data_IF_324486540622
#
_entry.id   IF_324486540622
#
_cell.length_a   1.000
_cell.length_b   1.000
_cell.length_c   1.000
_cell.angle_alpha   90.00
_cell.angle_beta   90.00
_cell.angle_gamma   90.00
#
_symmetry.space_group_name_H-M   'P 1'
#
loop_
_entity.id
_entity.type
_entity.pdbx_description
1 polymer ?
#
# COMPACT_ATOMS: atom_id res chain seq x y z
N UNK A 1 -12.82 -25.21 -4.47
CA UNK A 1 -12.84 -23.93 -4.06
C UNK A 1 -12.56 -24.07 -2.45
N UNK A 2 -11.59 -23.44 -2.10
CA UNK A 2 -11.29 -23.23 -0.61
C UNK A 2 -12.12 -22.31 -0.03
N UNK A 3 -12.79 -22.51 1.20
CA UNK A 3 -13.94 -21.29 1.67
C UNK A 3 -12.83 -20.89 3.01
N UNK A 4 -11.31 -20.99 2.62
CA UNK A 4 -10.36 -20.70 3.67
C UNK A 4 -10.85 -19.13 3.94
N UNK A 5 -10.96 -18.87 4.71
CA UNK A 5 -10.53 -17.32 5.26
C UNK A 5 -9.50 -17.06 4.82
N UNK A 6 -8.70 -16.62 4.21
CA UNK A 6 -7.33 -16.58 4.06
C UNK A 6 -6.94 -15.13 5.62
N UNK A 7 -6.01 -15.96 6.31
CA UNK A 7 -5.26 -15.06 7.76
C UNK A 7 -4.90 -13.30 6.39
N UNK A 8 -5.43 -12.10 7.88
CA UNK A 8 -4.60 -11.10 7.08
C UNK A 8 -3.24 -10.97 7.00
N UNK A 9 -2.92 -10.67 5.78
CA UNK A 9 -0.82 -10.65 6.30
C UNK A 9 -0.37 -9.87 7.07
N UNK A 10 0.72 -10.00 7.85
CA UNK A 10 1.10 -9.68 8.89
C UNK A 10 1.66 -8.83 8.61
N UNK A 11 1.47 -7.53 8.47
CA UNK A 11 2.05 -6.40 7.93
C UNK A 11 1.22 -5.30 7.83
N UNK A 12 1.86 -3.85 8.50
CA UNK A 12 1.06 -2.93 8.42
C UNK A 12 -0.08 -2.85 7.60
N UNK A 13 -1.19 -2.04 7.93
CA UNK A 13 -2.42 -1.94 6.94
C UNK A 13 -1.82 -0.13 6.74
N UNK A 14 -1.39 0.33 5.35
CA UNK A 14 -1.14 1.50 5.23
C UNK A 14 -2.47 2.33 4.51
N UNK A 15 -2.29 3.90 5.12
CA UNK A 15 -3.85 4.51 4.86
C UNK A 15 -3.37 5.34 3.73
N UNK A 16 -2.25 5.62 3.23
CA UNK A 16 -1.79 6.77 2.22
C UNK A 16 -1.65 5.80 0.95
N UNK A 17 -1.84 6.55 -0.01
CA UNK A 17 -2.19 5.99 -1.39
C UNK A 17 -0.85 5.26 -2.12
N UNK A 18 0.19 5.95 -1.71
CA UNK A 18 1.63 5.17 -2.04
C UNK A 18 1.92 4.09 -1.58
N UNK A 19 1.76 4.10 -0.25
CA UNK A 19 2.28 3.35 0.67
C UNK A 19 1.42 2.03 0.62
N UNK A 20 -0.02 1.96 0.05
CA UNK A 20 -0.94 1.31 0.12
C UNK A 20 -0.75 0.75 -1.62
N UNK A 21 0.39 1.16 -2.26
CA UNK A 21 0.09 1.25 -4.00
C UNK A 21 0.28 -0.55 -3.90
N UNK A 22 1.17 -1.21 -3.22
CA UNK A 22 1.54 -2.40 -3.77
C UNK A 22 1.53 -3.52 -2.23
N UNK A 23 0.12 -3.59 -1.98
CA UNK A 23 -0.08 -4.29 -0.64
C UNK A 23 -0.31 -5.88 -0.80
N UNK A 24 0.51 -6.27 -0.08
CA UNK A 24 0.81 -8.02 0.47
C UNK A 24 -0.28 -8.86 0.94
N UNK A 25 -0.61 -9.93 0.13
CA UNK A 25 -1.46 -10.54 0.13
C UNK A 25 -1.02 -12.19 0.90
N UNK A 26 -1.17 -12.54 1.88
CA UNK A 26 -1.11 -13.90 2.57
C UNK A 26 -1.21 -15.02 1.56
N UNK A 27 -0.17 -15.62 1.37
CA UNK A 27 -0.38 -17.02 0.48
C UNK A 27 -0.66 -18.14 1.08
N UNK A 28 -1.35 -19.15 0.33
CA UNK A 28 -2.32 -20.14 0.86
C UNK A 28 -1.14 -21.45 1.33
N UNK A 29 -0.28 -21.43 0.61
CA UNK A 29 1.23 -22.29 0.30
C UNK A 29 1.84 -22.22 1.84
N UNK A 30 2.07 -21.50 2.68
CA UNK A 30 2.64 -20.88 3.90
C UNK A 30 3.47 -20.04 4.16
N UNK A 31 3.74 -19.39 4.27
CA UNK A 31 4.71 -18.20 4.75
C UNK A 31 5.45 -17.88 6.35
N UNK A 32 6.73 -17.53 6.33
CA UNK A 32 7.04 -17.18 7.57
C UNK A 32 6.83 -15.50 7.75
N UNK A 33 5.62 -14.83 8.26
CA UNK A 33 6.01 -13.43 9.00
C UNK A 33 6.34 -12.83 10.07
N UNK A 34 6.51 -11.68 10.33
CA UNK A 34 7.11 -11.13 11.64
C UNK A 34 6.77 -9.86 11.44
N UNK A 35 5.52 -8.84 12.57
CA UNK A 35 5.74 -7.72 12.80
C UNK A 35 6.30 -7.08 13.62
N UNK A 36 6.89 -5.66 14.26
CA UNK A 36 7.10 -5.29 14.84
C UNK A 36 6.95 -3.24 15.08
N UNK A 37 6.20 -3.25 15.99
CA UNK A 37 5.95 -1.92 16.31
C UNK A 37 6.24 -1.13 17.59
N UNK A 38 6.99 -0.18 17.51
CA UNK A 38 7.35 1.00 18.45
C UNK A 38 6.90 2.72 18.32
N UNK A 39 6.14 2.63 19.33
CA UNK A 39 5.70 4.05 19.04
C UNK A 39 6.36 4.93 20.67
N UNK A 40 6.36 5.82 20.01
CA UNK A 40 7.02 7.20 21.51
C UNK A 40 6.56 8.65 21.37
N UNK A 41 5.68 8.66 22.52
CA UNK A 41 5.25 10.21 22.52
C UNK A 41 5.91 10.89 23.13
N UNK A 42 6.21 12.10 23.08
CA UNK A 42 6.70 12.80 24.20
C UNK A 42 5.80 13.68 24.71
N UNK A 43 6.16 13.78 25.94
CA UNK A 43 5.79 14.50 27.53
C UNK A 43 5.38 16.40 26.13
N UNK A 44 4.00 16.39 26.99
CA UNK A 44 4.02 17.67 26.25
C UNK A 44 2.58 18.19 25.65
N UNK A 45 2.04 19.65 25.57
CA UNK A 45 0.34 19.45 24.75
C UNK A 45 0.36 19.07 23.48
N UNK A 46 1.63 20.13 23.08
CA UNK A 46 1.97 19.90 21.26
C UNK A 46 3.37 19.27 20.86
N UNK A 47 3.70 17.46 21.97
CA UNK A 47 4.84 17.52 21.81
C UNK A 47 4.99 16.27 20.70
N UNK A 48 5.70 16.18 19.79
CA UNK A 48 6.09 15.05 19.12
C UNK A 48 5.70 13.63 19.10
N UNK A 49 5.28 12.87 18.66
CA UNK A 49 5.30 11.63 17.94
C UNK A 49 6.32 10.45 17.26
N UNK A 50 6.65 9.81 17.68
CA UNK A 50 7.34 8.93 16.81
C UNK A 50 6.55 7.44 16.70
N UNK A 51 6.17 6.78 15.38
CA UNK A 51 6.18 5.43 14.84
C UNK A 51 7.38 4.68 14.31
N UNK A 52 7.73 3.35 15.22
CA UNK A 52 8.17 3.09 13.86
C UNK A 52 7.99 1.68 13.76
N UNK A 53 7.86 1.07 12.53
CA UNK A 53 7.09 -0.21 12.07
C UNK A 53 7.89 -1.06 11.04
N UNK A 54 8.45 -2.08 11.59
CA UNK A 54 8.70 -3.05 10.69
C UNK A 54 7.85 -4.48 10.35
N UNK A 55 8.12 -5.00 9.59
CA UNK A 55 7.17 -6.22 9.05
C UNK A 55 7.92 -6.85 7.75
N UNK A 56 8.20 -8.04 7.86
CA UNK A 56 8.52 -9.40 6.71
C UNK A 56 8.17 -10.09 6.71
N UNK A 57 8.20 -10.57 5.25
CA UNK A 57 7.67 -12.17 5.18
C UNK A 57 8.62 -12.99 3.89
N UNK A 58 8.68 -14.44 4.58
CA UNK A 58 9.63 -14.89 3.88
C UNK A 58 8.81 -16.23 3.43
N UNK A 59 9.33 -17.12 2.30
CA UNK A 59 8.48 -18.45 2.22
C UNK A 59 9.08 -19.12 2.98
N UNK A 60 8.36 -20.33 2.87
CA UNK A 60 8.78 -21.35 3.86
C UNK A 60 9.39 -22.26 2.83
N UNK A 61 10.81 -22.69 3.35
CA UNK A 61 11.71 -23.85 2.69
C UNK A 61 11.18 -24.97 2.52
N UNK A 62 10.97 -24.87 0.85
CA UNK A 62 10.47 -26.48 0.48
C UNK A 62 11.74 -27.01 -0.56
N UNK A 63 11.64 -28.02 0.36
CA UNK A 63 12.59 -29.35 -0.17
C UNK A 63 11.88 -30.04 -1.31
N UNK A 64 11.79 -29.73 -2.21
CA UNK A 64 11.35 -30.34 -3.50
C UNK A 64 12.67 -31.97 -3.54
N UNK A 65 12.08 -32.77 -3.27
CA UNK A 65 12.49 -34.11 -3.64
C UNK A 65 12.13 -34.65 -5.52
N UNK A 66 13.25 -34.19 -6.79
CA UNK A 66 13.18 -34.86 -7.68
C UNK A 66 12.34 -36.10 -7.72
N UNK A 67 11.21 -36.44 -7.53
CA UNK A 67 11.19 -38.23 -7.76
C UNK A 67 10.90 -37.94 -9.19
N UNK A 68 10.06 -39.49 -9.55
CA UNK A 68 10.48 -40.06 -10.89
C UNK A 68 9.43 -39.59 -11.28
N UNK A 69 8.02 -38.83 -10.99
CA UNK A 69 7.28 -38.18 -11.64
C UNK A 69 7.09 -36.57 -11.26
N UNK A 70 8.42 -35.74 -11.67
CA UNK A 70 8.36 -34.73 -11.48
C UNK A 70 7.72 -34.12 -13.28
N UNK A 71 6.52 -33.27 -12.78
CA UNK A 71 5.61 -32.88 -13.89
C UNK A 71 6.46 -31.50 -14.30
N UNK A 72 7.47 -31.03 -13.84
CA UNK A 72 7.69 -29.99 -14.66
C UNK A 72 7.24 -28.26 -13.24
N UNK A 73 6.45 -28.96 -12.72
CA UNK A 73 5.86 -28.04 -11.46
C UNK A 73 6.49 -27.60 -10.09
N UNK A 74 7.42 -29.32 -9.92
CA UNK A 74 7.81 -29.34 -8.71
C UNK A 74 7.73 -30.12 -7.63
N UNK A 75 6.46 -30.66 -7.85
CA UNK A 75 5.63 -31.26 -6.93
C UNK A 75 6.14 -32.96 -7.10
N UNK A 76 6.96 -33.21 -6.31
CA UNK A 76 7.26 -34.81 -6.29
C UNK A 76 6.26 -35.57 -5.48
N UNK A 77 5.70 -36.74 -5.94
CA UNK A 77 5.07 -37.43 -5.46
C UNK A 77 5.38 -38.03 -3.82
N UNK A 78 6.46 -37.44 -3.63
CA UNK A 78 6.84 -38.47 -1.95
C UNK A 78 6.37 -37.71 -0.78
N UNK A 79 5.21 -36.70 -0.87
CA UNK A 79 4.61 -35.67 0.04
C UNK A 79 5.39 -34.76 0.37
N UNK A 80 4.82 -33.89 1.25
CA UNK A 80 5.35 -32.32 1.62
C UNK A 80 6.41 -32.68 2.82
N UNK A 81 7.65 -32.66 2.61
CA UNK A 81 8.73 -32.39 2.81
C UNK A 81 9.50 -30.76 3.18
N UNK A 82 8.09 -29.94 4.21
CA UNK A 82 9.04 -28.66 4.89
C UNK A 82 9.82 -28.73 6.23
N UNK A 83 10.86 -28.20 5.61
CA UNK A 83 11.60 -27.37 7.07
C UNK A 83 11.13 -26.55 7.00
N UNK A 84 9.69 -26.73 8.45
CA UNK A 84 9.35 -25.85 8.72
C UNK A 84 10.00 -24.32 9.83
N UNK A 85 11.26 -25.17 9.89
CA UNK A 85 12.24 -24.08 10.73
C UNK A 85 13.07 -23.62 9.52
N UNK A 86 13.09 -23.69 8.53
CA UNK A 86 14.29 -22.91 7.38
C UNK A 86 13.27 -21.88 6.76
N UNK A 87 13.57 -20.64 7.15
CA UNK A 87 13.25 -19.46 6.81
C UNK A 87 14.03 -19.22 5.13
N UNK A 88 12.80 -19.38 3.76
CA UNK A 88 13.05 -19.26 2.50
C UNK A 88 13.64 -18.17 2.03
N UNK A 89 12.86 -17.35 1.00
CA UNK A 89 13.49 -16.13 0.31
C UNK A 89 12.67 -15.48 0.85
N UNK A 90 12.72 -13.59 0.92
CA UNK A 90 11.88 -12.86 1.25
C UNK A 90 10.83 -12.34 0.21
N UNK A 91 9.75 -12.29 0.42
CA UNK A 91 8.50 -12.15 -0.31
C UNK A 91 8.01 -11.01 -0.46
N UNK A 92 8.29 -10.16 0.87
CA UNK A 92 7.67 -8.63 1.12
C UNK A 92 8.50 -8.49 2.48
N UNK A 93 8.41 -7.02 2.32
CA UNK A 93 9.42 -6.18 3.99
C UNK A 93 8.93 -4.95 3.96
N UNK A 94 8.61 -4.06 4.48
CA UNK A 94 8.21 -2.72 4.63
C UNK A 94 8.96 -2.50 6.26
N UNK A 95 9.89 -1.33 6.20
CA UNK A 95 10.25 -0.55 7.04
C UNK A 95 9.44 0.95 6.90
N UNK A 96 9.08 1.29 7.99
CA UNK A 96 8.41 2.46 8.09
C UNK A 96 8.60 3.47 9.22
N UNK A 97 9.11 4.86 9.48
CA UNK A 97 9.10 6.00 10.61
C UNK A 97 8.26 6.90 10.06
N UNK A 98 6.88 7.06 11.09
CA UNK A 98 6.70 8.32 11.25
C UNK A 98 6.35 9.45 11.80
N UNK A 99 6.49 10.74 12.14
CA UNK A 99 6.85 11.43 12.73
C UNK A 99 5.12 12.72 12.55
N UNK A 100 5.11 12.79 13.78
CA UNK A 100 3.69 13.33 13.98
C UNK A 100 3.91 14.82 14.83
N UNK A 101 3.57 16.02 14.45
CA UNK A 101 3.59 16.99 15.17
C UNK A 101 2.72 18.13 14.90
N UNK A 102 1.78 18.53 16.34
CA UNK A 102 1.09 19.26 16.15
C UNK A 102 2.03 20.88 16.52
N UNK A 103 2.08 21.87 16.30
CA UNK A 103 2.47 23.24 15.78
C UNK A 103 1.59 23.78 17.02
N UNK A 104 0.21 23.69 17.28
CA UNK A 104 -0.99 24.60 17.15
C UNK A 104 -2.16 24.16 17.54
N UNK A 105 -2.86 24.06 18.17
CA UNK A 105 -4.32 24.18 18.37
C UNK A 105 -5.08 23.85 16.86
N UNK A 106 -4.50 24.35 16.17
CA UNK A 106 -5.06 24.06 14.66
C UNK A 106 -4.70 23.46 13.36
N UNK A 107 -3.38 23.56 13.83
CA UNK A 107 -2.09 23.01 12.50
C UNK A 107 -1.31 21.46 13.25
N UNK A 108 -1.42 20.77 12.88
CA UNK A 108 -0.61 19.19 13.00
C UNK A 108 -0.40 18.98 11.65
N UNK A 109 0.72 18.76 11.69
CA UNK A 109 1.55 17.90 10.32
C UNK A 109 2.15 16.24 10.81
N UNK A 110 2.21 15.76 9.93
CA UNK A 110 2.81 14.03 9.29
C UNK A 110 3.41 14.06 8.47
N UNK A 111 4.96 13.32 9.14
CA UNK A 111 6.05 13.12 8.04
C UNK A 111 6.06 11.74 8.18
N UNK A 112 6.09 10.88 6.88
CA UNK A 112 6.36 9.37 7.30
C UNK A 112 7.28 8.85 6.00
N UNK A 113 8.16 8.18 6.05
CA UNK A 113 9.40 7.46 5.19
C UNK A 113 8.81 6.12 5.39
N UNK A 114 8.76 5.31 3.90
CA UNK A 114 8.79 3.75 3.83
C UNK A 114 9.55 3.57 3.30
N UNK A 115 9.99 2.48 3.73
CA UNK A 115 11.15 1.32 2.65
C UNK A 115 10.43 0.16 2.45
N UNK A 116 9.75 -0.34 1.46
CA UNK A 116 9.07 -1.36 0.82
C UNK A 116 9.89 -2.23 0.26
N UNK A 117 10.09 -3.27 0.49
CA UNK A 117 10.56 -4.20 -0.47
C UNK A 117 9.94 -5.33 -0.84
N UNK A 118 9.60 -5.93 -2.35
CA UNK A 118 8.57 -6.98 -2.17
C UNK A 118 8.98 -7.78 -4.03
N UNK A 119 8.63 -8.94 -3.53
CA UNK A 119 9.36 -9.86 -5.08
C UNK A 119 7.80 -9.51 -5.83
N UNK A 120 7.79 -9.26 -7.26
CA UNK A 120 6.84 -8.65 -8.09
C UNK A 120 6.36 -9.80 -8.46
N UNK A 121 6.87 -10.84 -8.95
CA UNK A 121 6.66 -12.30 -9.72
C UNK A 121 5.20 -12.60 -8.37
N UNK A 122 5.88 -13.14 -7.05
CA UNK A 122 4.95 -12.98 -5.79
C UNK A 122 3.79 -12.68 -6.01
N UNK A 123 3.80 -11.00 -5.60
CA UNK A 123 2.98 -9.84 -5.42
C UNK A 123 1.27 -10.40 -6.52
N UNK A 124 2.00 -10.21 -7.77
CA UNK A 124 0.99 -9.81 -8.54
C UNK A 124 0.39 -11.27 -9.47
N UNK A 125 1.41 -12.21 -8.77
CA UNK A 125 0.83 -14.17 -9.46
C UNK A 125 0.93 -13.93 -11.04
N UNK A 126 1.33 -13.08 -11.36
CA UNK A 126 0.89 -12.47 -13.37
C UNK A 126 2.07 -12.89 -14.03
N UNK A 127 2.30 -13.68 -14.68
CA UNK A 127 3.69 -13.94 -15.51
C UNK A 127 3.13 -13.06 -16.40
N UNK A 128 4.10 -12.31 -16.92
CA UNK A 128 3.98 -11.36 -17.86
C UNK A 128 3.84 -11.68 -19.61
N UNK A 129 3.26 -11.52 -20.26
CA UNK A 129 2.90 -12.16 -21.40
C UNK A 129 4.28 -12.57 -22.52
N UNK A 130 5.04 -11.61 -22.21
CA UNK A 130 6.67 -11.51 -22.66
C UNK A 130 7.66 -12.24 -22.33
N UNK A 131 6.72 -13.05 -20.93
CA UNK A 131 7.74 -13.67 -19.79
C UNK A 131 8.78 -13.65 -19.47
N UNK A 132 8.83 -11.99 -18.90
CA UNK A 132 9.82 -11.24 -18.37
C UNK A 132 9.48 -11.23 -17.08
N UNK A 133 10.54 -11.60 -16.17
CA UNK A 133 10.54 -11.95 -14.71
C UNK A 133 10.73 -10.80 -14.26
N UNK A 134 10.09 -9.15 -13.50
CA UNK A 134 10.41 -8.05 -13.10
C UNK A 134 11.61 -8.53 -11.43
N UNK A 135 11.17 -9.60 -10.99
CA UNK A 135 11.85 -9.86 -9.70
C UNK A 135 11.21 -9.04 -8.54
N UNK A 136 12.52 -8.43 -7.61
CA UNK A 136 12.83 -7.95 -6.83
C UNK A 136 12.93 -6.66 -6.98
N UNK A 137 11.96 -5.65 -6.32
CA UNK A 137 11.77 -4.44 -6.38
C UNK A 137 11.71 -4.09 -5.08
N UNK A 138 12.16 -2.51 -4.63
CA UNK A 138 12.94 -1.80 -3.99
C UNK A 138 11.89 -0.04 -3.81
N UNK A 139 11.45 0.19 -2.92
CA UNK A 139 10.86 1.51 -2.99
C UNK A 139 11.10 2.09 -1.77
N UNK A 140 11.09 3.37 -2.13
CA UNK A 140 11.56 4.63 -1.26
C UNK A 140 10.51 5.25 -1.42
N UNK A 141 9.82 5.58 -0.50
CA UNK A 141 8.39 6.13 0.03
C UNK A 141 8.14 7.76 0.50
N UNK A 142 8.02 8.53 0.47
CA UNK A 142 8.54 10.26 1.25
C UNK A 142 6.70 10.79 1.68
N UNK A 143 5.95 10.63 2.08
CA UNK A 143 5.00 10.92 3.07
C UNK A 143 4.78 12.46 3.28
N UNK A 144 4.25 13.81 3.36
CA UNK A 144 3.83 14.73 4.06
C UNK A 144 2.53 15.02 4.04
N UNK A 145 1.92 14.81 5.43
CA UNK A 145 0.47 15.10 5.50
C UNK A 145 0.51 16.26 6.62
N UNK A 146 -0.71 17.73 6.22
CA UNK A 146 -0.64 18.68 6.81
C UNK A 146 -2.37 18.94 6.89
N UNK A 147 -2.86 18.99 7.91
CA UNK A 147 -4.26 19.18 8.54
C UNK A 147 -4.33 20.77 9.47
N UNK A 148 -4.88 21.54 8.60
CA UNK A 148 -5.39 22.95 9.11
C UNK A 148 -6.69 23.43 9.49
N UNK A 149 -6.81 23.46 10.41
CA UNK A 149 -8.02 23.89 10.91
C UNK A 149 -8.22 25.47 11.15
N UNK A 150 -8.67 26.06 9.41
CA UNK A 150 -8.84 27.50 8.82
C UNK A 150 -9.80 28.53 9.97
N UNK A 151 -10.91 27.83 10.05
CA UNK A 151 -11.51 28.16 10.79
C UNK A 151 -12.78 27.13 11.97
N UNK A 152 -13.65 27.57 12.85
CA UNK A 152 -14.00 26.88 13.72
C UNK A 152 -14.89 25.51 12.73
N UNK A 153 -15.24 26.15 11.50
CA UNK A 153 -16.37 25.28 10.56
C UNK A 153 -15.41 24.48 9.18
N UNK A 154 -14.67 25.34 9.20
CA UNK A 154 -13.78 24.95 8.11
C UNK A 154 -12.15 24.24 7.92
N UNK A 155 -11.88 22.93 7.71
CA UNK A 155 -10.40 22.70 7.76
C UNK A 155 -10.15 21.91 6.74
N UNK A 156 -8.93 22.30 6.57
CA UNK A 156 -8.02 21.45 4.97
C UNK A 156 -7.03 20.72 5.26
N UNK A 157 -7.11 19.89 4.52
CA UNK A 157 -6.13 18.65 4.48
C UNK A 157 -5.50 18.46 2.99
N UNK A 158 -4.05 18.86 3.34
CA UNK A 158 -3.53 18.43 2.06
C UNK A 158 -2.71 16.99 2.72
N UNK A 159 -1.78 16.75 1.29
CA UNK A 159 -0.99 15.01 1.19
C UNK A 159 -0.49 15.33 -0.05
N UNK A 160 0.92 15.31 0.20
CA UNK A 160 2.01 15.21 -0.86
C UNK A 160 2.57 13.82 -0.81
N UNK A 161 2.88 13.09 -1.91
CA UNK A 161 3.44 11.46 -1.84
C UNK A 161 4.20 11.13 -2.95
N UNK A 162 5.60 10.74 -2.69
CA UNK A 162 6.87 10.41 -3.50
C UNK A 162 7.03 8.94 -3.17
N UNK A 163 7.31 8.10 -4.28
CA UNK A 163 7.19 7.32 -4.31
C UNK A 163 8.66 6.77 -5.65
N UNK A 164 10.00 6.72 -5.09
CA UNK A 164 11.28 5.87 -5.97
C UNK A 164 11.13 4.80 -5.89
N UNK A 165 11.04 4.22 -6.79
CA UNK A 165 11.25 2.63 -7.90
C UNK A 165 11.68 1.82 -8.17
N UNK A 166 13.01 0.74 -7.31
CA UNK A 166 13.97 0.33 -8.30
C UNK A 166 13.97 -0.96 -8.49
N UNK A 167 14.68 -1.49 -9.56
CA UNK A 167 14.75 -3.37 -9.37
C UNK A 167 15.86 -3.66 -8.09
N UNK A 168 15.46 -4.35 -7.14
CA UNK A 168 16.26 -5.67 -6.17
C UNK A 168 17.73 -5.55 -6.77
N UNK A 169 18.40 -5.45 -7.83
CA UNK A 169 19.77 -5.54 -8.53
C UNK A 169 20.80 -4.64 -7.97
N UNK A 170 20.01 -2.86 -8.07
CA UNK A 170 20.54 -2.01 -7.74
C UNK A 170 20.05 -1.61 -6.47
N UNK A 171 20.40 -1.41 -5.77
CA UNK A 171 20.85 -1.10 -4.53
C UNK A 171 21.21 0.92 -4.00
N UNK A 172 21.22 1.26 -4.81
CA UNK A 172 21.77 2.69 -5.10
C UNK A 172 20.55 3.76 -4.93
N UNK A 173 20.63 4.13 -3.68
CA UNK A 173 19.36 4.93 -2.77
C UNK A 173 18.93 6.07 -3.86
N UNK A 174 19.67 6.16 -4.64
CA UNK A 174 19.67 7.71 -6.00
C UNK A 174 19.96 7.56 -7.27
N UNK A 175 19.58 6.40 -7.96
CA UNK A 175 19.49 6.18 -9.68
C UNK A 175 18.40 6.60 -9.69
N UNK A 176 18.22 7.85 -10.27
CA UNK A 176 17.24 7.91 -11.00
C UNK A 176 16.66 7.54 -12.14
N UNK A 177 16.97 6.45 -12.54
CA UNK A 177 16.72 5.32 -14.10
C UNK A 177 16.18 4.15 -12.90
N UNK A 178 14.64 4.23 -12.66
CA UNK A 178 14.19 2.90 -11.57
C UNK A 178 13.83 2.18 -12.96
N UNK A 179 14.21 0.90 -13.54
CA UNK A 179 13.69 -0.40 -13.82
C UNK A 179 12.42 -1.02 -13.06
N UNK A 180 11.89 -0.59 -12.40
CA UNK A 180 11.17 -0.57 -11.26
C UNK A 180 9.96 -1.79 -11.99
N UNK A 181 8.84 -1.86 -11.57
CA UNK A 181 7.81 -2.98 -12.03
C UNK A 181 7.25 -1.73 -12.67
N UNK A 182 6.57 -0.83 -12.27
CA UNK A 182 6.33 0.47 -12.99
C UNK A 182 6.80 1.60 -12.87
N UNK A 183 8.15 2.10 -11.78
CA UNK A 183 8.53 3.41 -12.23
C UNK A 183 8.02 3.52 -11.02
N UNK A 184 8.75 5.25 -11.36
CA UNK A 184 8.11 6.00 -9.63
C UNK A 184 6.76 6.72 -9.94
N UNK A 185 6.45 7.28 -9.20
CA UNK A 185 5.21 7.76 -8.64
C UNK A 185 4.80 9.22 -7.73
N UNK A 186 4.00 10.12 -8.38
CA UNK A 186 4.18 11.13 -7.61
C UNK A 186 1.97 11.03 -6.99
N UNK A 187 1.90 11.11 -5.80
CA UNK A 187 0.46 11.40 -5.21
C UNK A 187 0.14 12.71 -4.10
N UNK A 188 -1.00 13.45 -5.02
CA UNK A 188 -1.30 14.23 -3.92
C UNK A 188 -3.11 14.51 -3.75
N UNK A 189 -3.50 14.87 -2.47
CA UNK A 189 -4.47 14.79 -2.19
C UNK A 189 -5.09 16.27 -1.57
N UNK A 190 -6.07 17.39 -1.70
CA UNK A 190 -6.57 18.25 -0.94
C UNK A 190 -7.96 17.68 -0.57
N UNK A 191 -7.97 18.22 0.54
CA UNK A 191 -9.47 17.73 1.26
C UNK A 191 -9.95 19.07 1.77
N UNK A 192 -10.99 19.28 1.66
CA UNK A 192 -11.78 20.59 2.40
C UNK A 192 -12.82 20.31 3.09
N UNK A 193 -12.99 19.85 4.24
CA UNK A 193 -14.29 19.43 5.34
C UNK A 193 -14.70 20.96 5.29
N UNK A 194 -16.19 21.34 5.34
CA UNK A 194 -17.00 22.34 5.60
C UNK A 194 -18.08 21.90 6.63
N UNK A 195 -18.02 21.74 8.02
CA UNK A 195 -18.62 21.76 8.27
C UNK A 195 -20.34 22.40 8.69
N UNK A 196 -21.47 22.06 8.92
CA UNK A 196 -21.89 20.20 9.41
C UNK A 196 -21.44 19.31 8.42
N UNK A 197 -21.97 19.73 7.12
CA UNK A 197 -22.49 18.61 6.26
C UNK A 197 -21.29 17.91 5.32
N UNK A 198 -20.08 19.16 4.63
CA UNK A 198 -19.74 18.73 3.42
C UNK A 198 -18.42 18.59 3.50
N UNK A 199 -17.60 17.68 2.56
CA UNK A 199 -16.40 17.49 2.41
C UNK A 199 -16.23 17.39 0.90
N UNK A 200 -15.54 18.41 0.28
CA UNK A 200 -14.79 18.26 -1.14
C UNK A 200 -13.48 17.63 -1.02
N UNK A 201 -13.44 16.51 -2.14
CA UNK A 201 -11.96 15.88 -2.11
C UNK A 201 -11.41 16.17 -3.36
N UNK A 202 -10.11 16.25 -4.04
CA UNK A 202 -9.23 16.33 -5.66
C UNK A 202 -8.21 15.52 -4.69
N UNK A 203 -7.85 14.41 -5.67
CA UNK A 203 -6.75 14.00 -5.75
C UNK A 203 -6.13 13.47 -7.03
N UNK A 204 -4.67 13.54 -7.43
CA UNK A 204 -4.09 12.60 -8.20
C UNK A 204 -3.16 11.90 -8.00
N UNK A 205 -2.76 10.61 -8.78
CA UNK A 205 -2.03 9.75 -8.80
C UNK A 205 -1.16 9.86 -10.29
N UNK A 206 -0.22 10.46 -10.20
CA UNK A 206 0.29 10.61 -11.30
C UNK A 206 1.64 9.30 -11.45
N UNK A 207 1.98 8.22 -12.43
CA UNK A 207 2.47 7.27 -12.54
C UNK A 207 3.90 8.10 -13.61
N UNK A 208 5.02 8.33 -13.21
CA UNK A 208 6.38 9.32 -13.70
C UNK A 208 7.41 8.53 -14.20
N UNK A 209 7.12 7.11 -14.41
CA UNK A 209 8.03 5.83 -14.58
C UNK A 209 7.16 5.10 -16.16
N UNK A 210 6.43 4.25 -15.96
CA UNK A 210 6.20 3.69 -17.57
C UNK A 210 5.34 3.90 -18.34
N UNK A 211 4.02 4.43 -17.43
CA UNK A 211 2.82 4.65 -18.49
C UNK A 211 2.81 6.60 -18.48
N UNK A 212 3.28 7.34 -17.77
CA UNK A 212 2.99 8.63 -18.33
C UNK A 212 1.86 9.23 -17.33
N UNK A 213 0.94 8.74 -17.01
CA UNK A 213 -0.69 8.51 -17.19
C UNK A 213 -1.31 9.47 -14.99
N UNK A 214 -2.13 10.43 -15.39
CA UNK A 214 -2.61 10.66 -14.35
C UNK A 214 -3.70 10.29 -14.17
N UNK A 215 -4.16 9.79 -12.43
CA UNK A 215 -5.29 9.25 -12.26
C UNK A 215 -5.98 9.67 -11.10
N UNK A 216 -6.63 10.94 -11.71
CA UNK A 216 -7.28 12.13 -10.66
C UNK A 216 -8.79 11.74 -10.43
N UNK A 217 -9.31 12.26 -9.41
CA UNK A 217 -10.45 11.58 -8.64
C UNK A 217 -10.75 13.36 -7.91
N UNK A 218 -11.95 13.58 -7.94
CA UNK A 218 -12.31 14.72 -7.79
C UNK A 218 -13.86 14.12 -7.02
N UNK A 219 -14.65 14.66 -5.84
CA UNK A 219 -15.46 14.02 -5.02
C UNK A 219 -16.17 15.50 -4.08
N UNK A 220 -17.60 14.83 -4.11
CA UNK A 220 -18.51 15.79 -3.01
C UNK A 220 -18.89 14.98 -2.04
N UNK A 221 -19.13 15.01 -1.30
CA UNK A 221 -19.42 14.41 -0.02
C UNK A 221 -20.86 15.04 0.53
N UNK A 222 -21.91 14.84 1.28
CA UNK A 222 -22.53 15.10 1.96
C UNK A 222 -23.03 14.52 3.01
N UNK A 223 -22.91 14.74 4.43
CA UNK A 223 -23.14 14.04 5.65
C UNK A 223 -24.68 14.87 6.04
N UNK A 224 -25.96 13.90 6.55
CA UNK A 224 -27.09 14.56 7.23
C UNK A 224 -27.38 13.37 8.15
N UNK A 225 -26.93 13.48 9.27
CA UNK A 225 -27.70 12.13 10.12
C UNK A 225 -27.21 11.36 10.25
N UNK A 226 -28.01 9.98 9.79
CA UNK A 226 -27.35 8.63 9.38
C UNK A 226 -26.66 8.78 7.89
N UNK A 227 -27.41 9.39 7.12
CA UNK A 227 -26.88 9.25 5.84
C UNK A 227 -25.76 9.83 4.86
N UNK A 228 -25.24 9.15 4.45
CA UNK A 228 -23.83 9.66 3.58
C UNK A 228 -24.01 9.63 1.80
N UNK A 229 -23.78 10.51 1.42
CA UNK A 229 -24.32 10.43 -0.40
C UNK A 229 -22.50 11.55 -0.47
N UNK A 230 -22.08 10.81 -1.67
CA UNK A 230 -20.66 11.12 -1.98
C UNK A 230 -21.04 10.50 -3.52
N UNK A 231 -20.45 11.73 -4.79
CA UNK A 231 -20.36 11.64 -5.88
C UNK A 231 -19.30 12.30 -6.19
N UNK A 232 -18.65 11.51 -7.25
CA UNK A 232 -17.79 11.74 -7.47
C UNK A 232 -17.00 11.73 -9.09
N UNK A 233 -16.39 12.08 -9.91
CA UNK A 233 -15.28 12.00 -11.50
C UNK A 233 -14.33 11.54 -10.92
N UNK A 234 -13.51 10.62 -11.75
CA UNK A 234 -12.35 10.61 -12.13
C UNK A 234 -11.88 9.45 -12.77
N UNK A 235 -10.72 9.04 -13.09
CA UNK A 235 -9.85 7.72 -13.90
C UNK A 235 -9.07 7.26 -12.48
N UNK A 236 -9.66 6.02 -12.35
CA UNK A 236 -8.98 4.70 -11.52
C UNK A 236 -7.79 4.08 -12.32
N UNK A 237 -7.13 3.29 -11.56
CA UNK A 237 -5.81 2.67 -12.25
C UNK A 237 -5.74 1.11 -12.43
N UNK A 238 -6.11 0.59 -13.16
CA UNK A 238 -5.83 -1.21 -12.71
C UNK A 238 -4.95 -1.50 -11.64
N UNK A 239 -5.03 -2.27 -11.18
CA UNK A 239 -4.24 -3.19 -9.94
C UNK A 239 -5.05 -4.00 -9.14
N UNK A 240 -4.43 -4.42 -8.29
CA UNK A 240 -5.26 -5.15 -7.13
C UNK A 240 -5.54 -3.87 -6.24
N UNK A 241 -6.73 -4.63 -5.84
CA UNK A 241 -7.62 -3.70 -4.36
C UNK A 241 -7.58 -5.06 -3.50
N UNK A 242 -6.68 -4.83 -2.08
CA UNK A 242 -7.17 -5.65 -1.07
C UNK A 242 -7.22 -5.28 -0.22
N UNK A 243 -8.86 -5.88 0.29
CA UNK A 243 -9.58 -5.37 1.70
C UNK A 243 -9.73 -6.94 2.61
N UNK A 244 -9.42 -6.91 3.42
CA UNK A 244 -9.51 -7.75 4.78
C UNK A 244 -8.64 -9.00 4.29
N UNK A 245 -7.51 -9.04 4.00
CA UNK A 245 -6.84 -9.99 3.57
C UNK A 245 -7.32 -10.80 1.94
N UNK A 246 -7.88 -10.04 1.38
CA UNK A 246 -8.61 -10.40 -0.48
C UNK A 246 -7.93 -9.85 -0.91
N UNK A 247 -7.53 -10.18 -2.17
CA UNK A 247 -7.13 -9.11 -3.10
C UNK A 247 -7.34 -9.11 -4.16
N UNK A 248 -8.07 -8.87 -5.08
CA UNK A 248 -8.73 -8.60 -6.48
C UNK A 248 -8.15 -7.72 -7.47
N UNK A 249 -8.26 -8.57 -8.36
CA UNK A 249 -7.72 -7.18 -9.47
C UNK A 249 -9.00 -6.22 -9.93
N UNK A 250 -8.58 -5.07 -10.35
CA UNK A 250 -9.81 -4.00 -10.53
C UNK A 250 -9.73 -3.59 -12.09
N UNK A 251 -10.19 -3.33 -12.61
CA UNK A 251 -9.66 -2.98 -14.49
C UNK A 251 -9.11 -1.59 -14.37
N UNK A 252 -8.77 -0.68 -14.85
CA UNK A 252 -8.89 0.78 -14.92
C UNK A 252 -10.12 1.24 -15.35
N UNK A 253 -11.16 2.13 -14.73
CA UNK A 253 -12.29 3.02 -15.17
C UNK A 253 -12.42 4.91 -14.90
N UNK A 254 -12.81 5.22 -15.49
CA UNK A 254 -13.18 6.43 -16.08
C UNK A 254 -14.67 6.73 -16.06
N UNK A 255 -15.18 7.29 -15.57
CA UNK A 255 -16.25 8.03 -15.11
C UNK A 255 -16.67 8.43 -13.33
N UNK A 256 -18.42 9.01 -13.85
CA UNK A 256 -18.89 9.25 -12.44
C UNK A 256 -19.25 7.56 -11.30
N UNK A 257 -18.68 7.82 -10.33
CA UNK A 257 -19.03 7.33 -8.69
C UNK A 257 -20.06 8.05 -8.24
N UNK A 258 -21.30 7.12 -7.84
CA UNK A 258 -22.16 6.91 -6.45
C UNK A 258 -22.24 5.87 -5.95
N UNK A 259 -22.11 6.64 -4.51
CA UNK A 259 -21.97 5.99 -3.27
C UNK A 259 -22.95 6.41 -2.40
N UNK A 260 -23.89 5.86 -1.83
CA UNK A 260 -24.99 6.48 -0.44
C UNK A 260 -24.97 5.30 0.36
N UNK A 261 -24.71 6.05 1.71
CA UNK A 261 -24.59 4.78 2.75
C UNK A 261 -25.17 5.84 3.95
N UNK A 262 -26.27 4.33 4.41
CA UNK A 262 -26.89 4.88 5.91
C UNK A 262 -26.78 3.69 7.03
N UNK A 263 -26.24 4.61 7.74
CA UNK A 263 -26.09 3.92 8.96
C UNK A 263 -26.93 4.01 10.38
N UNK A 264 -27.60 2.77 10.59
CA UNK A 264 -28.96 2.58 11.22
C UNK A 264 -28.02 2.28 12.82
#
# INVERSE_FOLDING_TARGET
SSNINNLPAFTMEQTYTLAALYPYATRSDGEWAFQGEIGYKFKGRYAPSFKLNYSHVFDIDKNFSKGPHYDGYGYGSNGYGSAFWKIGKSFYRDFNIQYEQKYSRDFKLNFMYMNQYYNNDVLTAIEREDGAHVGDVLNHIFIADAKWKMTRKMTLRGEAQYMKSSDGKDYQIFKWNSNGAQGDWISGLLELSVLPNWMFTVSDLYNAGETKHHYYMGSVTFNYGAHRLQVGYGRTRAGFNCTGGVCRYVPASKGVTLSYNYNF
#
